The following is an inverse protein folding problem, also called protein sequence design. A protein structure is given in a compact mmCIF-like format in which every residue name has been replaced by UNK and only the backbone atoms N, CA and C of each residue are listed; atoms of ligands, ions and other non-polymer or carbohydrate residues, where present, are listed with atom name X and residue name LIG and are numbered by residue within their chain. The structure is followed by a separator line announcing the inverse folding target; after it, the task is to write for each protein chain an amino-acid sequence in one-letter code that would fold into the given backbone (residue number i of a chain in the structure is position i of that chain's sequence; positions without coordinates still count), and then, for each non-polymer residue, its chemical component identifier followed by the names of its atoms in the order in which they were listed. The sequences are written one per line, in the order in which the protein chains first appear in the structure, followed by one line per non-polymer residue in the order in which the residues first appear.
data_IF_205006759222
#
_entry.id   IF_205006759222
#
_cell.length_a   1.000
_cell.length_b   1.000
_cell.length_c   1.000
_cell.angle_alpha   90.00
_cell.angle_beta   90.00
_cell.angle_gamma   90.00
#
_symmetry.space_group_name_H-M   'P 1'
#
loop_
_entity.id
_entity.type
_entity.pdbx_description
1 polymer ?
#
# COMPACT_ATOMS: atom_id res chain seq x y z
N UNK A 1 -2.73 10.14 1.67
CA UNK A 1 -3.50 11.95 2.37
C UNK A 1 -3.85 12.56 1.32
N UNK A 2 -4.99 13.03 1.33
CA UNK A 2 -5.41 14.22 0.59
C UNK A 2 -4.90 15.75 0.14
N UNK A 3 -3.85 16.16 0.40
CA UNK A 3 -3.64 17.56 0.06
C UNK A 3 -3.58 18.27 -1.15
N UNK A 4 -4.00 19.33 -1.54
CA UNK A 4 -3.85 20.03 -2.85
C UNK A 4 -2.44 20.84 -3.21
N UNK A 5 -1.66 20.63 -2.64
CA UNK A 5 -0.70 20.96 -2.66
C UNK A 5 0.48 20.17 -2.64
N UNK A 6 1.12 18.74 -1.87
CA UNK A 6 1.17 18.34 -1.00
C UNK A 6 2.34 17.48 -2.69
N UNK A 7 3.39 16.94 -3.44
CA UNK A 7 3.77 15.92 -4.25
C UNK A 7 4.00 14.93 -3.36
N UNK A 8 3.32 13.86 -3.92
CA UNK A 8 3.18 12.48 -3.19
C UNK A 8 4.36 11.62 -3.43
N UNK A 9 5.27 12.06 -4.44
CA UNK A 9 6.73 11.62 -4.43
C UNK A 9 8.16 12.21 -3.84
N UNK A 10 7.23 13.67 -2.65
CA UNK A 10 8.25 14.25 -1.89
C UNK A 10 8.22 14.03 -0.52
N UNK A 11 9.36 13.46 -0.29
CA UNK A 11 9.56 12.42 1.26
C UNK A 11 11.63 12.42 1.68
N UNK A 12 11.57 12.90 3.05
CA UNK A 12 13.45 12.50 3.70
C UNK A 12 13.40 11.19 3.08
N UNK A 13 14.24 11.13 2.69
CA UNK A 13 15.18 9.98 2.33
C UNK A 13 15.26 9.39 3.47
N UNK A 14 16.20 10.12 4.38
CA UNK A 14 17.07 9.60 5.77
C UNK A 14 16.22 9.08 6.66
N UNK A 15 14.53 9.45 6.34
CA UNK A 15 13.43 9.39 7.55
C UNK A 15 13.05 7.94 7.45
N UNK A 16 12.99 7.29 6.32
CA UNK A 16 12.80 6.00 5.78
C UNK A 16 13.51 4.52 6.30
N UNK A 17 12.71 4.14 6.99
CA UNK A 17 14.00 2.56 7.63
C UNK A 17 14.44 1.98 5.68
N UNK A 18 15.27 0.98 6.25
CA UNK A 18 15.86 0.00 5.50
C UNK A 18 15.11 -0.96 5.18
N UNK A 19 14.04 -1.46 3.90
CA UNK A 19 13.34 -2.13 3.10
C UNK A 19 13.88 -3.52 2.93
N UNK A 20 15.29 -3.78 2.86
CA UNK A 20 16.44 -5.12 2.89
C UNK A 20 15.71 -6.32 3.19
N UNK A 21 15.12 -6.22 4.36
CA UNK A 21 14.73 -7.70 5.08
C UNK A 21 13.03 -7.78 5.06
N UNK A 22 12.29 -6.96 4.34
CA UNK A 22 10.54 -6.38 4.48
C UNK A 22 10.03 -7.53 3.46
N UNK A 23 9.16 -7.95 3.02
CA UNK A 23 8.37 -8.69 2.45
C UNK A 23 7.38 -8.40 1.94
N UNK A 24 6.83 -7.83 0.56
CA UNK A 24 5.87 -6.85 0.78
C UNK A 24 5.02 -7.89 -0.65
N UNK A 25 3.56 -7.71 0.19
CA UNK A 25 2.86 -8.11 -1.39
C UNK A 25 2.40 -6.92 -1.91
N UNK A 26 1.78 -7.08 -3.61
CA UNK A 26 1.35 -5.77 -4.18
C UNK A 26 0.00 -6.19 -5.01
N UNK A 27 -1.38 -5.63 -4.48
CA UNK A 27 -2.13 -6.40 -5.64
C UNK A 27 -3.06 -5.33 -6.41
N UNK A 28 -3.25 -5.07 -7.50
CA UNK A 28 -2.85 -3.87 -8.54
C UNK A 28 -4.30 -4.64 -9.56
N UNK A 29 -5.16 -3.30 -9.64
CA UNK A 29 -6.40 -3.81 -10.67
C UNK A 29 -5.84 -3.34 -12.00
N UNK A 30 -6.58 -4.49 -12.49
CA UNK A 30 -6.27 -4.38 -14.24
C UNK A 30 -6.72 -2.98 -15.27
N UNK A 31 -8.11 -2.96 -14.61
CA UNK A 31 -8.91 -1.39 -14.57
C UNK A 31 -8.27 -0.27 -14.85
N UNK A 32 -8.27 0.39 -15.91
CA UNK A 32 -7.30 1.95 -16.33
C UNK A 32 -5.94 1.61 -15.74
N UNK A 33 -5.25 0.50 -16.32
CA UNK A 33 -4.17 0.07 -16.59
C UNK A 33 -2.98 0.88 -17.20
N UNK A 34 -3.58 1.94 -17.33
CA UNK A 34 -2.66 3.20 -17.66
C UNK A 34 -2.22 3.96 -16.79
N UNK A 35 -2.87 3.98 -15.56
CA UNK A 35 -3.09 4.44 -14.14
C UNK A 35 -2.20 4.05 -13.61
N UNK A 36 -2.51 2.35 -13.23
CA UNK A 36 -2.55 1.41 -12.07
C UNK A 36 -1.08 0.90 -12.40
N UNK A 37 -0.88 0.55 -13.66
CA UNK A 37 0.47 0.02 -13.97
C UNK A 37 1.49 1.33 -13.75
N UNK A 38 1.37 2.63 -13.88
CA UNK A 38 1.99 3.57 -13.72
C UNK A 38 2.47 4.06 -11.98
N UNK A 39 1.29 3.45 -11.62
CA UNK A 39 1.41 3.31 -9.63
C UNK A 39 2.05 2.48 -9.37
N UNK A 40 2.12 1.17 -9.70
CA UNK A 40 2.78 -0.04 -9.46
C UNK A 40 4.21 0.46 -9.91
N UNK A 41 4.38 0.76 -11.12
CA UNK A 41 5.95 0.96 -11.31
C UNK A 41 6.25 2.36 -10.16
N UNK A 42 5.69 2.94 -9.81
CA UNK A 42 6.60 4.10 -8.53
C UNK A 42 6.95 3.55 -7.57
N UNK A 43 5.32 2.25 -6.76
CA UNK A 43 5.80 1.55 -5.65
C UNK A 43 6.98 0.68 -6.05
N UNK A 44 7.25 -0.01 -7.10
CA UNK A 44 8.06 -0.77 -6.87
C UNK A 44 9.81 -0.31 -6.65
N UNK A 45 9.85 0.71 -7.55
CA UNK A 45 10.60 1.36 -7.88
C UNK A 45 11.14 1.97 -6.57
N UNK A 46 10.22 3.03 -5.82
CA UNK A 46 10.43 3.06 -4.49
C UNK A 46 11.12 2.02 -3.46
N UNK A 47 10.42 0.98 -3.41
CA UNK A 47 10.59 -0.26 -2.37
C UNK A 47 12.05 -0.34 -2.59
N UNK A 48 12.35 -0.50 -3.99
CA UNK A 48 13.94 -1.06 -4.84
C UNK A 48 15.03 0.03 -3.81
N UNK A 49 14.53 1.28 -4.37
CA UNK A 49 15.71 2.52 -4.02
C UNK A 49 15.23 2.73 -2.59
N UNK A 50 14.95 1.70 -1.74
CA UNK A 50 14.78 2.03 -0.02
C UNK A 50 15.81 -0.02 0.55
N UNK A 51 16.47 -0.57 -0.75
CA UNK A 51 16.98 -1.70 -0.65
C UNK A 51 15.77 -3.22 -0.56
N UNK A 52 14.50 -2.82 -0.82
CA UNK A 52 13.71 -4.42 -1.07
C UNK A 52 13.84 -4.96 -2.08
N UNK A 53 14.43 -5.94 -2.02
CA UNK A 53 14.76 -7.01 -2.83
C UNK A 53 13.60 -7.78 -4.12
N UNK A 54 14.45 -7.70 -5.07
CA UNK A 54 12.81 -8.69 -6.28
C UNK A 54 12.20 -9.68 -5.81
N UNK A 55 13.28 -10.92 -5.10
CA UNK A 55 12.47 -12.03 -4.42
C UNK A 55 11.48 -11.34 -3.62
N UNK A 56 11.30 -10.73 -2.40
CA UNK A 56 10.37 -10.18 -1.80
C UNK A 56 9.46 -9.22 -1.83
N UNK A 57 9.09 -9.13 -3.20
CA UNK A 57 8.25 -8.05 -3.74
C UNK A 57 7.36 -9.51 -4.83
N UNK A 58 6.00 -9.72 -4.23
CA UNK A 58 4.88 -10.84 -5.15
C UNK A 58 4.03 -9.32 -5.09
N UNK A 59 3.75 -9.69 -7.05
CA UNK A 59 2.68 -8.56 -7.47
C UNK A 59 1.48 -10.08 -8.12
N UNK A 60 0.31 -9.25 -7.91
CA UNK A 60 -0.91 -9.86 -8.77
C UNK A 60 -1.80 -8.73 -8.92
N UNK A 61 -2.47 -9.46 -10.20
CA UNK A 61 -3.54 -8.65 -10.81
C UNK A 61 -4.93 -9.34 -10.22
N UNK A 62 -5.99 -7.93 -10.32
CA UNK A 62 -7.21 -8.10 -9.99
C UNK A 62 -8.02 -7.49 -11.09
N UNK A 63 -9.05 -8.14 -11.41
CA UNK A 63 -9.70 -7.27 -12.87
C UNK A 63 -10.46 -6.18 -12.32
N UNK A 64 -11.11 -5.52 -11.31
CA UNK A 64 -11.14 -4.10 -10.82
C UNK A 64 -11.04 -3.78 -9.61
N UNK A 65 -11.23 -2.61 -8.71
CA UNK A 65 -10.99 -1.94 -7.05
C UNK A 65 -11.59 -2.78 -6.48
N UNK A 66 -12.77 -2.93 -7.25
CA UNK A 66 -13.91 -3.57 -5.87
C UNK A 66 -13.14 -4.92 -5.27
N UNK A 67 -12.40 -5.61 -6.15
CA UNK A 67 -11.78 -6.81 -5.97
C UNK A 67 -10.74 -6.72 -5.24
N UNK A 68 -9.66 -5.81 -4.70
CA UNK A 68 -8.20 -5.37 -4.40
C UNK A 68 -8.86 -5.79 -2.87
N UNK A 69 -9.87 -5.60 -1.94
CA UNK A 69 -9.92 -6.57 -0.76
C UNK A 69 -9.58 -8.08 -0.48
N UNK A 70 -10.49 -8.44 -1.69
CA UNK A 70 -10.56 -10.34 -1.67
C UNK A 70 -8.92 -10.69 -2.21
N UNK A 71 -8.26 -9.99 -3.37
CA UNK A 71 -6.99 -9.82 -3.87
C UNK A 71 -6.24 -9.55 -2.60
N UNK A 72 -6.12 -8.45 -1.53
CA UNK A 72 -5.30 -8.26 -0.76
C UNK A 72 -5.42 -9.40 0.77
N UNK A 73 -6.37 -9.94 1.20
CA UNK A 73 -6.86 -10.80 1.93
C UNK A 73 -6.38 -12.28 1.63
N UNK A 74 -6.34 -12.45 0.39
CA UNK A 74 -5.50 -13.96 -0.50
C UNK A 74 -4.35 -13.86 -0.14
N UNK A 75 -3.80 -12.48 -0.39
CA UNK A 75 -2.12 -12.28 -0.42
C UNK A 75 -1.83 -12.30 0.99
N UNK A 76 -2.11 -11.97 2.40
CA UNK A 76 -2.03 -12.01 3.92
C UNK A 76 -2.12 -13.84 4.07
N UNK A 77 -3.39 -14.49 3.37
CA UNK A 77 -3.63 -15.73 4.06
C UNK A 77 -2.31 -16.57 3.46
N UNK A 78 -2.16 -16.45 2.04
CA UNK A 78 -1.15 -17.26 1.44
C UNK A 78 -0.34 -16.96 1.19
N UNK A 79 0.94 -15.84 1.84
CA UNK A 79 2.21 -15.93 1.72
C UNK A 79 2.49 -14.83 2.91
N UNK A 80 3.53 -15.34 3.16
CA UNK A 80 4.63 -14.72 4.13
C UNK A 80 4.87 -12.69 4.07
N UNK A 81 4.19 -12.37 3.81
CA UNK A 81 4.28 -10.57 3.37
C UNK A 81 4.30 -9.86 4.92
N UNK A 82 5.07 -8.91 5.01
CA UNK A 82 4.87 -7.83 6.02
C UNK A 82 3.91 -6.87 5.90
N UNK A 83 3.57 -6.62 4.54
CA UNK A 83 2.51 -5.94 4.20
C UNK A 83 1.93 -5.64 2.95
N UNK A 84 0.71 -5.11 2.39
CA UNK A 84 0.57 -5.67 1.53
C UNK A 84 0.04 -4.33 0.91
N UNK A 85 -0.13 -3.39 -0.69
CA UNK A 85 -0.24 -2.30 -0.95
C UNK A 85 -1.65 -2.77 -2.05
N UNK A 86 -2.58 -2.40 -1.89
CA UNK A 86 -3.84 -1.97 -2.60
C UNK A 86 -3.89 -0.81 -3.91
N UNK A 87 -3.02 -1.22 -4.69
CA UNK A 87 -3.08 -0.15 -6.06
C UNK A 87 -3.73 -0.33 -7.05
N UNK A 88 -5.13 0.97 -7.14
CA UNK A 88 -6.87 0.65 -7.66
C UNK A 88 -6.43 2.15 -8.19
N UNK A 89 -7.47 2.47 -9.33
CA UNK A 89 -8.06 3.52 -9.91
C UNK A 89 -9.60 3.72 -10.01
N UNK A 90 -10.19 4.48 -9.65
CA UNK A 90 -11.76 4.16 -10.01
C UNK A 90 -11.95 6.26 -10.21
N UNK A 91 -12.49 6.33 -11.58
CA UNK A 91 -12.52 7.54 -12.31
C UNK A 91 -14.26 7.64 -12.05
N UNK A 92 -14.56 9.24 -11.91
CA UNK A 92 -16.32 8.55 -12.10
C UNK A 92 -16.86 8.85 -13.11
N UNK A 93 -17.62 8.05 -13.45
CA UNK A 93 -18.87 7.67 -14.63
C UNK A 93 -20.53 9.12 -14.41
N UNK A 94 -21.58 8.21 -15.30
CA UNK A 94 -22.41 9.05 -15.35
C UNK A 94 -23.13 8.38 -14.13
N UNK A 95 -23.34 7.71 -13.37
CA UNK A 95 -23.63 6.46 -12.56
C UNK A 95 -23.42 6.98 -10.96
N UNK A 96 -24.12 6.19 -10.19
CA UNK A 96 -23.87 6.56 -8.72
C UNK A 96 -22.90 5.00 -8.36
N UNK A 97 -22.37 4.02 -9.27
CA UNK A 97 -21.38 3.10 -9.40
C UNK A 97 -20.52 3.30 -8.73
N UNK A 98 -19.44 4.57 -9.05
CA UNK A 98 -18.48 5.23 -8.68
C UNK A 98 -18.70 4.91 -6.98
N UNK A 99 -19.34 5.77 -6.80
CA UNK A 99 -19.44 5.63 -5.00
C UNK A 99 -19.86 4.47 -4.23
N UNK A 100 -20.46 3.28 -5.00
CA UNK A 100 -20.35 2.19 -3.99
C UNK A 100 -19.31 1.69 -4.55
N UNK A 101 -18.59 1.70 -5.56
CA UNK A 101 -17.16 0.96 -5.88
C UNK A 101 -16.28 1.64 -5.05
N UNK A 102 -16.20 2.71 -4.89
CA UNK A 102 -15.09 3.92 -3.72
C UNK A 102 -15.49 3.23 -2.92
N UNK A 103 -16.65 3.68 -2.11
CA UNK A 103 -17.04 2.89 -0.94
C UNK A 103 -16.68 1.66 -0.45
N UNK A 104 -17.14 0.55 -0.93
CA UNK A 104 -16.78 -1.08 -0.97
C UNK A 104 -15.66 -1.50 -0.92
N UNK A 105 -14.62 -0.38 -1.71
CA UNK A 105 -13.03 -0.78 -1.37
C UNK A 105 -12.17 -0.36 -0.39
N UNK A 106 -12.59 0.58 -0.18
CA UNK A 106 -12.35 1.54 1.21
C UNK A 106 -13.03 0.98 1.94
N UNK A 107 -14.34 0.60 2.63
CA UNK A 107 -14.41 -0.13 3.91
C UNK A 107 -13.88 -1.73 3.97
N UNK A 108 -14.00 -2.38 2.86
CA UNK A 108 -12.99 -3.92 2.39
C UNK A 108 -12.06 -3.49 2.82
N UNK A 109 -10.90 -2.64 2.99
CA UNK A 109 -9.93 -2.66 2.74
C UNK A 109 -9.42 -1.90 4.40
N UNK A 110 -10.35 -0.97 5.22
CA UNK A 110 -10.34 -0.35 6.65
C UNK A 110 -10.63 -1.68 7.44
N UNK A 111 -11.43 -2.95 7.09
CA UNK A 111 -11.97 -4.04 7.80
C UNK A 111 -10.35 -4.77 7.60
N UNK A 112 -9.83 -4.77 6.46
CA UNK A 112 -8.61 -5.90 6.95
C UNK A 112 -7.40 -5.13 7.78
N UNK A 113 -7.38 -3.67 7.54
CA UNK A 113 -6.77 -3.09 8.76
C UNK A 113 -6.72 -3.28 10.10
N UNK A 114 -8.28 -3.20 10.71
CA UNK A 114 -8.83 -3.18 12.09
C UNK A 114 -8.66 -4.93 12.86
N UNK A 115 -8.59 -5.48 11.26
CA UNK A 115 -9.11 -6.53 12.14
C UNK A 115 -7.58 -7.65 11.86
N UNK A 116 -6.35 -7.37 11.16
CA UNK A 116 -5.30 -8.06 10.80
C UNK A 116 -4.02 -7.56 11.22
N UNK A 117 -2.98 -7.95 10.95
CA UNK A 117 -1.67 -8.11 12.13
C UNK A 117 -0.83 -7.74 10.39
N UNK A 118 -1.17 -7.56 9.42
CA UNK A 118 -0.70 -7.32 8.07
C UNK A 118 -1.24 -6.19 7.65
N UNK A 119 -0.64 -5.11 7.58
CA UNK A 119 -1.16 -3.69 7.26
C UNK A 119 -1.05 -3.59 5.56
N UNK A 120 -2.47 -3.04 5.16
CA UNK A 120 -3.00 -2.94 4.09
C UNK A 120 -3.02 -1.46 3.39
N UNK A 121 -2.18 -1.26 2.47
CA UNK A 121 -1.71 -0.12 2.38
C UNK A 121 -2.50 0.13 1.00
N UNK A 122 -3.19 1.53 1.11
CA UNK A 122 -4.58 2.33 0.38
C UNK A 122 -3.76 3.08 -0.48
N UNK A 123 -3.85 2.55 -1.72
CA UNK A 123 -3.04 2.78 -2.85
C UNK A 123 -4.45 3.13 -4.18
N UNK A 124 -5.47 3.11 -3.72
CA UNK A 124 -6.49 3.51 -4.34
C UNK A 124 -6.88 4.77 -4.66
N UNK A 125 -7.05 5.54 -5.83
CA UNK A 125 -7.01 6.60 -6.49
C UNK A 125 -8.62 6.65 -6.71
N UNK A 126 -9.52 7.99 -6.13
CA UNK A 126 -10.28 7.99 -6.88
C UNK A 126 -10.51 9.43 -7.28
N UNK A 127 -11.08 9.38 -8.61
CA UNK A 127 -10.73 10.88 -9.46
C UNK A 127 -12.52 11.73 -10.39
N UNK A 128 -12.42 12.86 -10.63
CA UNK A 128 -13.76 13.02 -11.42
C UNK A 128 -13.28 12.76 -12.46
N UNK A 129 -12.03 13.11 -12.78
CA UNK A 129 -11.42 12.93 -14.55
C UNK A 129 -10.21 12.45 -14.56
N UNK A 130 -10.10 11.70 -16.11
CA UNK A 130 -8.57 10.96 -16.03
C UNK A 130 -7.63 11.87 -15.94
N UNK A 131 -7.63 13.04 -16.16
CA UNK A 131 -6.04 13.87 -15.90
C UNK A 131 -6.01 14.19 -14.28
N UNK A 132 -6.95 14.14 -13.88
CA UNK A 132 -6.95 14.01 -12.00
C UNK A 132 -6.09 12.60 -11.71
N UNK A 133 -6.45 11.30 -12.40
CA UNK A 133 -5.66 10.53 -12.02
C UNK A 133 -4.01 10.16 -12.90
N UNK A 134 -3.58 11.53 -14.01
CA UNK A 134 -2.78 11.09 -14.32
C UNK A 134 -1.78 11.82 -13.77
N UNK A 135 -2.14 13.14 -13.17
CA UNK A 135 -1.80 14.05 -12.05
C UNK A 135 -1.14 13.41 -10.86
N UNK A 136 -1.21 12.10 -10.23
CA UNK A 136 -1.31 10.92 -9.23
C UNK A 136 -0.47 9.76 -9.73
N UNK A 137 -0.48 9.26 -10.64
CA UNK A 137 0.07 8.50 -11.48
C UNK A 137 1.78 9.17 -11.96
N UNK A 138 2.48 10.08 -11.10
CA UNK A 138 3.77 10.36 -12.31
C UNK A 138 3.46 11.76 -13.08
N UNK A 139 2.70 12.37 -12.48
CA UNK A 139 2.15 13.88 -13.21
C UNK A 139 2.78 14.91 -12.21
N UNK A 140 1.67 16.26 -12.36
CA UNK A 140 2.31 17.23 -11.57
C UNK A 140 2.42 16.66 -9.93
N UNK A 141 1.36 16.44 -9.45
CA UNK A 141 1.11 15.58 -8.28
C UNK A 141 2.06 14.94 -7.55
N UNK A 142 2.99 14.12 -8.50
CA UNK A 142 4.01 12.83 -8.08
C UNK A 142 3.39 11.70 -8.42
N UNK A 143 3.32 10.55 -7.90
CA UNK A 143 3.00 9.23 -7.52
C UNK A 143 2.51 9.00 -6.74
N UNK A 144 1.36 8.29 -6.73
CA UNK A 144 0.47 7.70 -5.52
C UNK A 144 1.20 6.65 -4.85
N UNK A 145 2.31 5.81 -5.66
CA UNK A 145 2.61 4.22 -5.54
C UNK A 145 3.84 4.39 -5.05
N UNK A 146 4.71 5.95 -5.30
CA UNK A 146 5.60 6.20 -3.89
C UNK A 146 5.53 6.54 -3.02
N UNK A 147 4.04 7.44 -2.37
CA UNK A 147 3.98 7.68 -1.09
C UNK A 147 3.14 6.02 -0.57
N UNK A 148 2.70 5.19 -1.01
CA UNK A 148 2.21 3.92 -0.68
C UNK A 148 3.63 2.83 -0.35
N UNK A 149 4.48 2.99 -0.63
CA UNK A 149 5.59 2.18 -0.88
C UNK A 149 6.63 2.62 0.68
N UNK A 150 6.32 4.24 0.26
CA UNK A 150 7.13 4.98 2.45
C UNK A 150 6.07 4.48 2.73
N UNK A 151 4.71 4.32 3.07
CA UNK A 151 4.14 4.18 4.12
C UNK A 151 3.89 2.34 4.19
N UNK A 152 4.39 1.98 3.31
CA UNK A 152 4.18 0.21 3.85
C UNK A 152 5.61 0.24 4.33
N UNK A 153 6.62 0.98 3.98
CA UNK A 153 7.99 0.22 4.86
C UNK A 153 7.82 1.07 6.30
N UNK A 154 7.42 1.81 6.59
CA UNK A 154 7.51 2.70 7.37
C UNK A 154 6.22 2.07 8.67
N UNK A 155 4.97 1.27 7.51
CA UNK A 155 3.99 0.56 8.47
C UNK A 155 4.72 -0.90 9.10
N UNK A 156 5.64 -1.59 8.23
CA UNK A 156 6.44 -2.62 8.66
C UNK A 156 7.14 -2.21 10.22
N UNK A 157 7.82 -1.32 9.90
CA UNK A 157 8.65 -1.16 11.28
C UNK A 157 8.29 -0.43 12.52
N UNK A 158 6.71 0.46 11.94
CA UNK A 158 6.22 0.43 13.38
C UNK A 158 5.87 -0.81 13.92
N UNK A 159 5.11 -2.26 13.33
CA UNK A 159 4.97 -3.47 13.71
C UNK A 159 5.72 -4.39 14.54
N UNK A 160 7.28 -4.14 13.52
CA UNK A 160 7.99 -4.98 14.49
C UNK A 160 8.62 -4.00 15.61
N UNK A 161 8.46 -2.91 15.55
CA UNK A 161 8.96 -1.79 16.51
C UNK A 161 8.45 -2.51 17.82
N UNK A 162 7.04 -2.47 17.91
CA UNK A 162 5.80 -3.29 19.15
C UNK A 162 6.35 -4.57 19.55
N UNK A 163 6.71 -5.46 18.62
CA UNK A 163 6.98 -6.65 18.75
C UNK A 163 8.34 -7.43 19.55
N UNK A 164 9.32 -6.18 18.86
CA UNK A 164 10.09 -6.25 20.01
C UNK A 164 10.24 -6.16 21.05
N UNK A 165 9.08 -5.24 21.49
CA UNK A 165 8.86 -4.60 23.06
C UNK A 165 8.48 -5.92 23.93
N UNK A 166 7.59 -6.35 23.41
CA UNK A 166 6.86 -7.83 23.89
C UNK A 166 7.95 -9.09 24.49
N UNK A 167 9.36 -8.78 23.39
CA UNK A 167 9.99 -10.07 24.15
C UNK A 167 11.38 -9.73 24.83
N UNK A 168 11.42 -8.25 25.14
CA UNK A 168 12.37 -7.68 26.01
C UNK A 168 11.26 -7.52 27.26
N UNK A 169 10.25 -8.00 27.48
CA UNK A 169 9.90 -7.61 28.82
C UNK A 169 9.38 -9.52 29.46
N UNK A 170 9.25 -10.33 28.28
CA UNK A 170 9.04 -11.82 28.86
C UNK A 170 10.80 -12.44 29.64
N UNK A 171 11.82 -11.67 28.60
CA UNK A 171 13.15 -11.95 29.26
C UNK A 171 13.58 -11.43 30.76
N UNK A 172 12.86 -10.16 30.94
CA UNK A 172 13.15 -9.54 32.29
C UNK A 172 12.34 -9.97 33.56
N UNK A 173 10.77 -11.08 33.14
CA UNK A 173 10.72 -11.55 34.54
C UNK A 173 11.28 -13.30 34.85
N UNK A 174 11.85 -13.83 33.65
CA UNK A 174 12.52 -15.41 33.81
C UNK A 174 13.69 -14.98 34.87
N UNK A 175 14.41 -14.01 34.87
CA UNK A 175 15.20 -13.38 35.86
C UNK A 175 15.06 -13.41 37.90
N UNK A 176 13.92 -13.58 38.12
CA UNK A 176 13.83 -13.31 39.50
C UNK A 176 13.05 -14.21 39.65
N UNK A 177 13.47 -15.74 39.81
CA UNK A 177 13.67 -17.09 40.51
C UNK A 177 14.90 -17.89 41.17
#
# INVERSE_FOLDING_TARGET
MATAYHNLSDYDFNSVPSAENMKFGIVVSEWNYNITGALLKGAVDTLKKHGAKDENIMIKTVPGSFELTFGANQIIEYSEVDAVIAIGCVIRGDTPHFDYVCMGATQGITQLNASGDVPVIYGLITTNTMEQAEDRAGGKLGNKGDECAITAIKMIDFAWSLHCLLYTSDAADDRIS
#
